data_IF_527791978878
#
_entry.id   IF_527791978878
#
_cell.length_a   1.000
_cell.length_b   1.000
_cell.length_c   1.000
_cell.angle_alpha   90.00
_cell.angle_beta   90.00
_cell.angle_gamma   90.00
#
_symmetry.space_group_name_H-M   'P 1'
#
loop_
_entity.id
_entity.type
_entity.pdbx_description
1 polymer ?
#
# COMPACT_ATOMS: atom_id res chain seq x y z
N UNK A 1 2.63 -17.43 -1.15
CA UNK A 1 1.35 -16.79 -0.57
C UNK A 1 1.56 -15.10 -0.17
N UNK A 2 0.07 -15.20 -0.14
CA UNK A 2 -0.07 -13.63 0.17
C UNK A 2 -0.57 -12.59 1.00
N UNK A 3 -0.16 -11.52 1.76
CA UNK A 3 -0.95 -11.32 2.89
C UNK A 3 -1.18 -9.86 2.53
N UNK A 4 -2.40 -9.25 3.30
CA UNK A 4 -3.05 -7.91 3.15
C UNK A 4 -3.01 -7.88 4.87
N UNK A 5 -3.29 -6.89 5.04
CA UNK A 5 -3.74 -5.94 6.34
C UNK A 5 -5.09 -5.53 6.20
N UNK A 6 -5.53 -6.04 7.02
CA UNK A 6 -6.92 -6.56 7.56
C UNK A 6 -7.94 -5.09 7.33
N UNK A 7 -7.73 -3.96 7.92
CA UNK A 7 -7.91 -2.31 7.76
C UNK A 7 -8.63 -2.27 6.34
N UNK A 8 -7.73 -3.20 5.19
CA UNK A 8 -8.32 -3.12 4.27
C UNK A 8 -9.76 -3.77 3.62
N UNK A 9 -10.91 -3.59 4.24
CA UNK A 9 -12.31 -4.08 3.72
C UNK A 9 -12.88 -3.64 2.45
N UNK A 10 -11.92 -2.51 1.56
CA UNK A 10 -13.24 -2.13 0.30
C UNK A 10 -12.91 -3.35 -0.31
N UNK A 11 -12.42 -4.73 -0.13
CA UNK A 11 -13.03 -5.72 -0.75
C UNK A 11 -13.08 -7.07 -0.22
N UNK A 12 -13.43 -8.22 -0.84
CA UNK A 12 -13.72 -9.46 -0.03
C UNK A 12 -12.08 -10.00 1.02
N UNK A 13 -12.96 -9.86 2.15
CA UNK A 13 -11.26 -10.28 3.06
C UNK A 13 -10.57 -11.33 2.95
N UNK A 14 -10.79 -12.09 1.83
CA UNK A 14 -9.91 -13.36 1.88
C UNK A 14 -9.17 -13.51 0.24
N UNK A 15 -9.49 -11.90 -0.46
CA UNK A 15 -9.01 -12.17 -1.90
C UNK A 15 -7.82 -10.57 -1.62
N UNK A 16 -7.19 -11.09 -3.07
CA UNK A 16 -6.59 -9.52 -3.11
C UNK A 16 -7.10 -9.34 -5.15
N UNK A 17 -7.57 -8.37 -5.42
CA UNK A 17 -8.57 -8.40 -6.77
C UNK A 17 -7.75 -7.18 -7.58
N UNK A 18 -7.39 -7.36 -8.93
CA UNK A 18 -6.62 -6.46 -9.47
C UNK A 18 -8.27 -5.88 -10.30
N UNK A 19 -7.82 -4.74 -10.81
CA UNK A 19 -8.81 -3.42 -11.67
C UNK A 19 -9.47 -4.85 -13.16
N UNK A 20 -8.50 -5.58 -13.53
CA UNK A 20 -8.74 -6.00 -14.70
C UNK A 20 -9.86 -7.99 -14.08
N UNK A 21 -10.18 -7.78 -12.92
CA UNK A 21 -11.15 -8.74 -12.49
C UNK A 21 -10.31 -10.01 -11.67
N UNK A 22 -9.33 -10.10 -12.33
CA UNK A 22 -8.72 -11.18 -11.40
C UNK A 22 -8.60 -11.16 -10.05
N UNK A 23 -8.70 -12.21 -9.44
CA UNK A 23 -8.58 -12.71 -7.80
C UNK A 23 -7.63 -13.44 -7.28
N UNK A 24 -6.61 -13.06 -6.26
CA UNK A 24 -6.17 -14.35 -5.98
C UNK A 24 -6.01 -14.43 -4.20
N UNK A 25 -5.75 -15.57 -3.61
CA UNK A 25 -6.22 -15.91 -2.32
C UNK A 25 -5.16 -15.33 -1.53
N UNK A 26 -5.89 -14.78 -0.75
CA UNK A 26 -4.59 -13.61 0.48
C UNK A 26 -5.32 -14.36 1.80
N UNK A 27 -4.60 -13.69 2.81
CA UNK A 27 -4.37 -14.33 4.48
C UNK A 27 -4.64 -12.30 4.72
N UNK A 28 -5.62 -12.01 5.53
CA UNK A 28 -6.01 -10.60 6.01
C UNK A 28 -5.36 -10.99 7.67
N UNK A 29 -4.17 -10.39 7.80
CA UNK A 29 -3.74 -10.13 9.20
C UNK A 29 -3.36 -8.76 9.93
N UNK A 30 -3.53 -8.74 11.07
CA UNK A 30 -3.48 -7.86 11.89
C UNK A 30 -2.75 -6.63 12.17
N UNK A 31 -1.48 -7.93 11.96
CA UNK A 31 0.10 -7.37 12.84
C UNK A 31 0.61 -8.23 11.70
N UNK A 32 2.04 -7.67 11.44
CA UNK A 32 2.86 -8.12 11.02
C UNK A 32 3.96 -9.28 11.17
N UNK A 33 3.78 -9.35 12.57
CA UNK A 33 4.18 -10.46 13.09
C UNK A 33 3.42 -12.00 12.67
N UNK A 34 2.42 -12.13 12.68
CA UNK A 34 1.70 -13.14 12.40
C UNK A 34 1.78 -13.88 11.27
N UNK A 35 2.57 -13.04 10.29
CA UNK A 35 3.21 -13.48 8.86
C UNK A 35 4.42 -14.33 9.16
N UNK A 36 4.82 -15.04 10.49
CA UNK A 36 5.39 -16.02 11.00
C UNK A 36 4.73 -17.17 11.31
N UNK A 37 3.17 -17.30 12.26
CA UNK A 37 2.37 -17.73 12.16
C UNK A 37 2.16 -19.39 10.73
N UNK A 38 2.09 -18.34 9.78
CA UNK A 38 1.68 -19.04 8.39
C UNK A 38 3.01 -19.78 7.72
N UNK A 39 4.20 -19.28 7.80
CA UNK A 39 5.30 -19.46 7.38
C UNK A 39 5.97 -20.29 8.30
N UNK A 40 6.25 -20.54 9.27
CA UNK A 40 6.96 -21.68 10.26
C UNK A 40 6.65 -23.02 10.08
N UNK A 41 6.05 -23.58 9.85
CA UNK A 41 5.52 -24.66 9.58
C UNK A 41 5.67 -25.22 7.74
N UNK A 42 5.59 -24.09 6.88
CA UNK A 42 5.77 -24.25 5.63
C UNK A 42 6.72 -23.43 5.02
N UNK A 43 7.79 -24.07 4.14
CA UNK A 43 8.79 -23.77 3.03
C UNK A 43 7.74 -22.99 2.29
N UNK A 44 8.28 -21.61 1.92
CA UNK A 44 7.71 -20.91 0.84
C UNK A 44 8.89 -19.96 0.28
N UNK A 45 8.38 -20.31 -1.34
CA UNK A 45 9.57 -19.67 -2.05
C UNK A 45 9.73 -17.52 -2.55
N UNK A 46 8.15 -17.75 -2.18
CA UNK A 46 8.02 -16.36 -2.72
C UNK A 46 6.37 -16.07 -1.68
N UNK A 47 6.70 -14.78 -0.90
CA UNK A 47 5.67 -14.26 -0.12
C UNK A 47 5.76 -12.77 -0.38
N UNK A 48 4.10 -12.45 -1.04
CA UNK A 48 3.79 -11.53 -1.45
C UNK A 48 3.18 -10.39 -0.25
N UNK A 49 3.01 -9.27 -0.28
CA UNK A 49 2.06 -8.60 0.84
C UNK A 49 1.76 -7.19 0.02
N UNK A 50 0.56 -7.00 0.10
CA UNK A 50 -0.81 -5.91 -0.20
C UNK A 50 -0.49 -4.82 0.43
N UNK A 51 -0.88 -3.70 0.06
CA UNK A 51 -1.10 -2.55 1.04
C UNK A 51 0.07 -2.29 1.97
N UNK A 52 1.16 -2.57 2.18
CA UNK A 52 2.06 -2.86 3.05
C UNK A 52 2.07 -1.35 3.85
N UNK A 53 1.33 0.21 3.42
CA UNK A 53 1.51 1.37 3.81
C UNK A 53 0.48 1.19 5.06
N UNK A 54 -0.32 0.03 5.01
CA UNK A 54 -1.10 0.10 6.55
C UNK A 54 -0.52 -0.99 7.57
N UNK A 55 0.61 -1.07 7.42
CA UNK A 55 1.16 -1.90 8.59
C UNK A 55 1.72 -0.83 9.75
N UNK A 56 2.52 -1.37 10.75
CA UNK A 56 3.20 -0.97 11.42
C UNK A 56 4.58 -0.65 11.18
N UNK A 57 5.37 -0.24 11.81
CA UNK A 57 7.16 -0.55 11.43
C UNK A 57 7.58 -1.68 11.53
N UNK A 58 7.16 -2.12 12.56
CA UNK A 58 7.07 -3.69 12.40
C UNK A 58 8.05 -4.45 11.33
N UNK A 59 6.74 -4.24 10.12
CA UNK A 59 6.60 -5.53 9.01
C UNK A 59 8.26 -4.75 8.49
N UNK A 60 9.16 -3.68 8.67
CA UNK A 60 10.44 -3.77 8.11
C UNK A 60 11.32 -4.82 8.54
N UNK A 61 11.44 -5.32 9.84
CA UNK A 61 11.74 -6.51 10.46
C UNK A 61 11.24 -7.78 10.35
N UNK A 62 10.23 -7.66 10.06
CA UNK A 62 9.84 -9.04 9.45
C UNK A 62 10.01 -9.16 7.96
N UNK A 63 9.74 -8.54 6.94
CA UNK A 63 10.54 -8.56 5.65
C UNK A 63 12.04 -9.11 5.28
N UNK A 64 12.70 -8.25 6.20
CA UNK A 64 14.06 -8.35 6.52
C UNK A 64 14.38 -10.12 6.93
N UNK A 65 13.64 -10.75 7.97
CA UNK A 65 14.43 -11.57 8.10
C UNK A 65 13.33 -12.94 7.44
N UNK A 66 12.79 -12.62 6.40
CA UNK A 66 12.19 -13.42 5.39
C UNK A 66 13.15 -12.99 4.33
N UNK A 67 13.75 -12.49 4.05
CA UNK A 67 14.40 -12.26 3.04
C UNK A 67 15.83 -12.81 3.43
N UNK A 68 16.31 -12.84 4.51
CA UNK A 68 17.41 -13.84 4.89
C UNK A 68 17.72 -14.59 5.19
N UNK A 69 15.97 -15.33 5.39
CA UNK A 69 16.35 -16.64 5.15
C UNK A 69 16.27 -17.20 3.74
N UNK A 70 16.50 -16.70 3.06
CA UNK A 70 16.04 -17.15 1.44
C UNK A 70 14.66 -17.06 1.05
N UNK A 71 13.67 -16.48 1.34
CA UNK A 71 12.59 -16.14 1.17
C UNK A 71 12.27 -14.81 0.10
N UNK A 72 11.78 -15.27 -1.14
CA UNK A 72 11.97 -13.91 -2.17
C UNK A 72 10.33 -13.05 -1.47
N UNK A 73 10.87 -11.77 -1.26
CA UNK A 73 9.42 -10.77 -0.40
C UNK A 73 9.09 -10.06 -1.41
N UNK A 74 8.18 -10.05 -2.21
CA UNK A 74 7.60 -9.30 -2.88
C UNK A 74 6.50 -8.42 -1.88
N UNK A 75 6.49 -6.78 -2.03
CA UNK A 75 5.92 -6.04 -1.42
C UNK A 75 5.02 -5.13 -2.52
N UNK A 76 4.01 -4.68 -2.02
CA UNK A 76 3.11 -3.41 -3.15
C UNK A 76 2.42 -2.58 -1.92
N UNK A 77 2.35 -1.42 -2.11
CA UNK A 77 1.66 -0.27 -1.51
C UNK A 77 2.29 1.39 -2.24
N UNK A 78 1.72 2.24 -1.29
CA UNK A 78 1.81 3.72 -1.51
C UNK A 78 3.08 4.43 -1.31
N UNK A 79 3.89 5.21 -1.51
CA UNK A 79 5.33 5.70 -1.02
C UNK A 79 4.35 6.71 -0.84
N UNK A 80 3.74 7.36 -1.02
CA UNK A 80 3.05 8.76 -0.94
C UNK A 80 1.84 8.59 -0.17
N UNK A 81 1.40 9.57 1.06
CA UNK A 81 -0.01 9.77 1.20
C UNK A 81 -0.19 10.92 0.35
N UNK A 82 -1.80 10.90 1.13
CA UNK A 82 -2.50 12.38 -0.11
C UNK A 82 -1.87 13.67 0.17
N UNK A 83 -1.29 13.75 1.13
CA UNK A 83 -0.27 15.24 1.20
C UNK A 83 0.92 15.00 0.85
N UNK A 84 0.98 14.03 0.19
CA UNK A 84 2.37 13.99 -0.88
C UNK A 84 3.35 13.77 0.31
N UNK A 85 3.05 13.50 1.49
CA UNK A 85 4.17 13.19 2.30
C UNK A 85 4.16 11.83 2.53
N UNK A 86 5.50 11.50 2.38
CA UNK A 86 6.01 10.03 2.88
C UNK A 86 5.27 8.98 3.86
N UNK A 87 4.70 7.92 2.78
CA UNK A 87 3.82 6.86 3.62
C UNK A 87 4.97 5.66 4.62
N UNK A 88 4.98 6.24 5.64
CA UNK A 88 5.31 5.09 6.55
C UNK A 88 4.86 3.65 6.46
N UNK A 89 5.31 2.24 6.04
CA UNK A 89 6.62 2.24 6.75
C UNK A 89 7.79 2.02 4.78
N UNK A 90 6.88 2.38 3.97
CA UNK A 90 7.54 2.41 2.82
C UNK A 90 8.92 3.09 2.55
N UNK A 91 9.19 4.39 3.05
CA UNK A 91 10.76 5.02 3.36
C UNK A 91 11.85 3.82 3.62
N UNK A 92 11.75 2.99 4.38
CA UNK A 92 12.05 2.05 4.97
C UNK A 92 12.63 1.05 3.66
N UNK A 93 11.11 0.50 4.10
CA UNK A 93 11.32 -0.64 3.16
C UNK A 93 11.74 -0.36 1.80
N UNK A 94 11.71 0.78 1.07
CA UNK A 94 12.75 1.09 -0.35
C UNK A 94 13.65 1.16 -0.01
N UNK A 95 14.51 1.61 0.77
CA UNK A 95 15.60 1.87 1.35
C UNK A 95 16.41 0.31 1.42
N UNK A 96 15.52 -0.81 2.12
CA UNK A 96 16.55 -2.25 1.89
C UNK A 96 15.72 -3.04 1.13
N UNK A 97 15.76 -2.71 -0.23
CA UNK A 97 14.93 -3.08 -1.25
C UNK A 97 15.81 -3.16 -2.21
N UNK A 98 16.00 -4.20 -2.46
CA UNK A 98 17.28 -4.58 -3.61
C UNK A 98 16.99 -4.38 -5.50
N UNK A 99 15.07 -4.07 -5.68
CA UNK A 99 14.93 -4.01 -6.76
C UNK A 99 13.22 -3.01 -6.31
N UNK A 100 13.42 -1.88 -6.69
CA UNK A 100 12.62 -0.84 -6.70
C UNK A 100 11.45 -0.71 -8.13
N UNK A 101 10.33 -1.02 -8.34
CA UNK A 101 9.78 -0.10 -9.20
C UNK A 101 8.72 0.54 -8.75
N UNK A 102 8.93 1.85 -9.38
CA UNK A 102 8.25 3.55 -8.74
C UNK A 102 7.29 3.00 -10.18
N UNK A 103 5.79 2.79 -9.73
CA UNK A 103 4.49 2.52 -10.65
C UNK A 103 4.03 4.44 -10.91
N UNK A 104 3.83 4.84 -12.15
CA UNK A 104 3.26 5.72 -11.85
C UNK A 104 1.59 5.70 -12.92
N UNK A 105 0.72 6.74 -12.53
CA UNK A 105 -0.22 6.64 -13.27
C UNK A 105 -0.46 7.74 -14.30
N UNK A 106 -2.15 8.09 -14.57
CA UNK A 106 -2.26 9.49 -16.00
C UNK A 106 -3.27 9.96 -14.89
N UNK A 107 -2.23 11.54 -15.05
CA UNK A 107 -3.29 12.49 -14.47
C UNK A 107 -4.84 12.28 -14.62
N UNK A 108 -5.51 12.72 -13.59
CA UNK A 108 -6.81 13.15 -14.50
C UNK A 108 -7.20 14.47 -14.86
N UNK A 109 -6.55 15.44 -14.25
CA UNK A 109 -6.62 16.88 -14.47
C UNK A 109 -5.87 17.55 -15.98
N UNK A 110 -4.57 16.54 -16.08
CA UNK A 110 -3.70 17.34 -17.48
C UNK A 110 -3.43 15.96 -18.33
N UNK A 111 -3.80 15.07 -17.66
CA UNK A 111 -2.84 13.86 -18.88
C UNK A 111 -1.49 13.48 -18.77
N UNK A 112 -0.99 14.13 -17.67
CA UNK A 112 0.76 14.25 -17.85
C UNK A 112 1.15 12.65 -17.03
N UNK A 113 2.21 12.37 -16.16
CA UNK A 113 2.39 11.39 -15.14
C UNK A 113 2.09 11.56 -13.96
N UNK A 114 1.67 10.80 -13.39
CA UNK A 114 0.66 10.97 -11.91
C UNK A 114 1.49 10.07 -11.19
N UNK A 115 2.52 11.01 -9.84
CA UNK A 115 2.84 10.11 -8.71
C UNK A 115 2.09 10.42 -7.65
N UNK A 116 1.08 11.21 -7.39
CA UNK A 116 0.55 11.71 -6.03
C UNK A 116 -1.38 11.49 -6.11
N UNK A 117 -1.32 10.76 -5.49
CA UNK A 117 -2.98 10.64 -4.95
C UNK A 117 -3.78 11.74 -3.98
N UNK A 118 -4.54 12.73 -4.92
CA UNK A 118 -5.26 13.93 -5.00
C UNK A 118 -6.56 12.52 -3.93
N UNK A 119 -6.98 13.54 -3.02
CA UNK A 119 -7.95 12.83 -2.00
C UNK A 119 -8.88 14.06 -2.05
N UNK A 120 -10.31 13.39 -2.36
CA UNK A 120 -11.20 14.66 -2.84
C UNK A 120 -12.68 14.16 -1.32
N UNK A 121 -12.44 14.99 -0.89
CA UNK A 121 -14.15 14.90 0.00
C UNK A 121 -15.38 15.89 -0.23
N UNK A 122 -16.68 15.34 -1.08
CA UNK A 122 -17.59 15.73 -1.50
C UNK A 122 -17.12 16.46 -3.05
N UNK A 123 -15.99 15.82 -3.69
CA UNK A 123 -15.72 16.50 -5.03
C UNK A 123 -14.55 17.97 -4.53
N UNK A 124 -14.18 18.09 -3.81
CA UNK A 124 -13.32 18.79 -2.93
C UNK A 124 -11.89 18.40 -2.31
N UNK A 125 -10.28 19.06 -2.96
CA UNK A 125 -9.47 18.65 -2.25
C UNK A 125 -9.57 18.69 -0.51
N UNK A 126 -9.08 17.19 0.09
CA UNK A 126 -8.86 17.04 1.47
C UNK A 126 -8.34 18.27 1.57
N UNK A 127 -8.10 18.49 3.04
CA UNK A 127 -7.15 19.69 4.13
C UNK A 127 -6.02 18.92 4.76
N UNK A 128 -4.98 19.53 4.95
CA UNK A 128 -3.79 19.17 5.51
C UNK A 128 -3.71 18.77 6.92
N UNK A 129 -4.84 18.82 7.73
CA UNK A 129 -5.41 18.64 8.92
C UNK A 129 -6.05 17.38 8.90
N UNK A 130 -6.79 16.92 7.86
CA UNK A 130 -7.24 15.58 7.82
C UNK A 130 -6.57 14.38 7.89
N UNK A 131 -7.30 13.16 8.49
CA UNK A 131 -6.52 12.16 9.22
C UNK A 131 -5.98 11.45 7.41
N UNK A 132 -4.91 10.19 7.50
CA UNK A 132 -4.19 10.03 6.28
C UNK A 132 -5.16 9.02 6.12
N UNK A 133 -5.70 7.92 7.11
CA UNK A 133 -6.32 6.95 6.87
C UNK A 133 -7.74 7.53 7.44
N UNK A 134 -8.82 7.11 6.34
CA UNK A 134 -10.69 7.57 6.72
C UNK A 134 -10.67 6.20 6.20
N UNK A 135 -11.72 5.49 6.80
CA UNK A 135 -12.59 3.95 6.69
C UNK A 135 -14.18 4.71 6.41
N UNK A 136 -14.47 5.08 5.35
CA UNK A 136 -16.10 5.56 5.06
C UNK A 136 -15.99 5.90 3.67
N UNK A 137 -17.14 6.13 3.41
CA UNK A 137 -17.73 6.18 2.07
C UNK A 137 -17.91 7.28 1.16
N UNK A 138 -17.38 8.72 1.81
CA UNK A 138 -17.67 9.65 1.10
C UNK A 138 -16.36 10.43 0.34
N UNK A 139 -15.55 9.45 0.19
CA UNK A 139 -14.55 9.79 -0.30
C UNK A 139 -14.15 9.26 -1.31
N UNK A 140 -12.97 9.72 -2.70
CA UNK A 140 -12.77 9.40 -3.56
C UNK A 140 -11.05 9.89 -3.74
N UNK A 141 -10.58 9.20 -4.50
CA UNK A 141 -8.93 9.30 -4.53
C UNK A 141 -8.87 9.24 -6.44
N UNK A 142 -8.19 10.47 -6.96
CA UNK A 142 -7.81 10.62 -8.25
C UNK A 142 -6.04 10.81 -8.41
N UNK A 143 -6.01 10.22 -9.52
CA UNK A 143 -4.19 9.98 -10.11
C UNK A 143 -4.14 11.39 -10.25
N UNK A 144 -2.86 12.25 -9.58
CA UNK A 144 -2.44 13.90 -9.87
C UNK A 144 -0.92 13.80 -10.05
N UNK A 145 -0.55 14.43 -11.07
CA UNK A 145 0.73 14.86 -11.46
C UNK A 145 1.21 16.13 -10.18
N UNK A 146 2.61 16.56 -9.98
CA UNK A 146 2.88 17.02 -9.30
C UNK A 146 2.23 18.38 -9.11
N UNK A 147 2.09 19.22 -10.08
CA UNK A 147 1.52 20.47 -10.48
C UNK A 147 -0.17 20.92 -10.90
N UNK A 148 -0.50 19.36 -10.82
CA UNK A 148 -2.49 19.58 -10.43
C UNK A 148 -2.54 18.90 -9.04
N UNK A 149 -1.74 18.32 -8.21
CA UNK A 149 -2.06 18.00 -6.73
C UNK A 149 -2.30 19.22 -6.06
N UNK A 150 -3.65 19.33 -5.29
CA UNK A 150 -4.26 20.62 -4.75
C UNK A 150 -4.37 19.79 -3.23
N UNK A 151 -3.82 20.39 -2.28
CA UNK A 151 -4.28 20.25 -0.44
C UNK A 151 -4.81 21.64 -0.19
N UNK A 152 -6.10 21.38 0.76
CA UNK A 152 -6.16 22.72 1.77
C UNK A 152 -6.03 22.87 2.74
N UNK A 153 -5.26 24.20 3.06
CA UNK A 153 -4.58 24.80 4.66
C UNK A 153 -5.85 24.87 4.98
#
# INVERSE_FOLDING_TARGET
MLFKPSIDNRYDENKVSTHNGNSYESVSIDSAEQIYDYVKDKKYDIIGIDEIQFFDNKIVSVINTLADSGVRVIVAGLDMDFKAEPFQPMPEIIAISEMVTKLHAVCNKCGQEASRSQRLINGEPARFDDPIVVIGASESYEARCRHCHEIRK
#
